data_IF_139576813236
#
_entry.id   IF_139576813236
#
_cell.length_a   1.000
_cell.length_b   1.000
_cell.length_c   1.000
_cell.angle_alpha   90.00
_cell.angle_beta   90.00
_cell.angle_gamma   90.00
#
_symmetry.space_group_name_H-M   'P 1'
#
loop_
_entity.id
_entity.type
_entity.pdbx_description
1 polymer ?
#
# COMPACT_ATOMS: atom_id res chain seq x y z
N UNK A 1 -16.73 -4.30 6.68
CA UNK A 1 -15.38 -3.67 7.04
C UNK A 1 -14.47 -4.71 6.42
N UNK A 2 -13.62 -4.48 5.77
CA UNK A 2 -12.93 -5.47 5.06
C UNK A 2 -11.28 -5.06 5.39
N UNK A 3 -10.73 -6.14 5.61
CA UNK A 3 -9.60 -6.14 6.24
C UNK A 3 -8.17 -6.62 4.95
N UNK A 4 -6.99 -5.96 5.15
CA UNK A 4 -6.31 -6.58 4.36
C UNK A 4 -5.26 -7.07 5.45
N UNK A 5 -4.57 -7.90 5.01
CA UNK A 5 -3.58 -8.80 6.12
C UNK A 5 -2.29 -8.82 4.66
N UNK A 6 -0.77 -8.39 5.74
CA UNK A 6 0.31 -9.36 5.68
C UNK A 6 1.17 -9.80 6.44
N UNK A 7 2.20 -10.28 5.84
CA UNK A 7 3.34 -10.40 6.71
C UNK A 7 4.92 -10.20 6.43
N UNK A 8 5.45 -9.98 7.58
CA UNK A 8 7.16 -9.30 6.85
C UNK A 8 7.84 -10.06 7.47
N UNK A 9 8.86 -10.65 7.72
CA UNK A 9 10.06 -11.73 8.26
C UNK A 9 11.34 -10.67 8.13
N UNK A 10 11.73 -10.22 9.24
CA UNK A 10 12.45 -9.85 9.68
C UNK A 10 13.91 -10.86 10.04
N UNK A 11 14.44 -11.16 8.96
CA UNK A 11 15.77 -12.24 8.87
C UNK A 11 16.71 -11.88 9.78
N UNK A 12 17.30 -13.18 11.05
CA UNK A 12 18.32 -12.96 11.53
C UNK A 12 19.84 -12.45 11.11
N UNK A 13 20.46 -11.56 11.58
CA UNK A 13 21.60 -11.15 10.74
C UNK A 13 22.47 -12.24 11.68
N UNK A 14 23.54 -12.14 10.96
CA UNK A 14 24.89 -13.15 11.11
C UNK A 14 25.90 -12.14 11.40
N UNK A 15 26.34 -12.01 12.84
CA UNK A 15 27.45 -11.72 12.90
C UNK A 15 28.51 -12.61 12.87
N UNK A 16 29.43 -12.12 11.80
CA UNK A 16 30.59 -12.89 11.53
C UNK A 16 31.77 -13.29 12.24
N UNK A 17 31.93 -12.79 13.55
CA UNK A 17 32.51 -12.85 14.86
C UNK A 17 32.19 -13.82 15.86
N UNK A 18 30.87 -13.84 15.85
CA UNK A 18 30.30 -14.16 17.33
C UNK A 18 29.14 -15.81 17.05
N UNK A 19 28.78 -15.82 15.45
CA UNK A 19 27.89 -17.00 14.84
C UNK A 19 26.54 -16.76 15.67
N UNK A 20 26.40 -15.93 16.49
CA UNK A 20 25.18 -15.49 17.37
C UNK A 20 23.91 -14.82 16.42
N UNK A 21 23.17 -15.52 16.12
CA UNK A 21 21.99 -14.41 15.38
C UNK A 21 21.56 -13.73 15.88
N UNK A 22 21.05 -12.53 15.80
CA UNK A 22 20.11 -11.17 16.36
C UNK A 22 19.57 -10.68 15.33
N UNK A 23 18.95 -10.17 15.54
CA UNK A 23 17.58 -8.78 15.08
C UNK A 23 18.11 -7.77 15.67
N UNK A 24 18.63 -6.83 14.21
CA UNK A 24 18.52 -5.33 14.44
C UNK A 24 17.44 -4.56 14.86
N UNK A 25 17.51 -4.40 16.21
CA UNK A 25 16.03 -3.77 16.35
C UNK A 25 15.70 -2.19 15.69
N UNK A 26 17.45 -1.25 15.57
CA UNK A 26 16.86 -0.47 14.70
C UNK A 26 16.50 -0.50 13.52
N UNK A 27 16.61 -1.24 13.00
CA UNK A 27 16.52 -1.58 11.53
C UNK A 27 14.89 -1.86 11.59
N UNK A 28 14.81 -2.68 12.26
CA UNK A 28 13.67 -3.49 12.72
C UNK A 28 11.88 -2.39 13.10
N UNK A 29 12.72 -1.26 13.87
CA UNK A 29 12.09 -0.28 14.71
C UNK A 29 11.55 1.14 12.92
N UNK A 30 12.34 0.95 12.27
CA UNK A 30 12.37 1.93 11.04
C UNK A 30 11.51 1.10 10.09
N UNK A 31 11.53 -0.16 10.12
CA UNK A 31 11.10 -0.78 8.70
C UNK A 31 9.21 -0.94 9.69
N UNK A 32 8.86 -0.75 10.71
CA UNK A 32 7.73 -1.18 11.59
C UNK A 32 7.00 0.47 11.29
N UNK A 33 7.91 1.52 11.47
CA UNK A 33 7.68 3.07 11.21
C UNK A 33 7.08 3.15 9.72
N UNK A 34 7.87 3.05 8.81
CA UNK A 34 7.70 3.07 7.76
C UNK A 34 5.82 2.49 7.43
N UNK A 35 5.96 1.24 7.95
CA UNK A 35 4.68 0.50 7.52
C UNK A 35 3.67 0.84 8.34
N UNK A 36 3.72 1.32 9.52
CA UNK A 36 2.85 2.77 10.50
C UNK A 36 2.22 3.39 9.43
N UNK A 37 3.06 4.26 9.13
CA UNK A 37 3.09 5.39 7.95
C UNK A 37 2.23 5.09 6.80
N UNK A 38 2.35 3.79 6.73
CA UNK A 38 1.05 3.52 5.32
C UNK A 38 -0.29 2.77 5.51
N UNK A 39 -0.45 3.09 7.05
CA UNK A 39 -1.79 2.70 7.58
C UNK A 39 -1.79 1.23 8.34
N UNK A 40 -0.28 0.34 8.22
CA UNK A 40 -0.11 -1.10 8.38
C UNK A 40 -0.11 -1.34 10.01
N UNK A 41 -1.29 -2.18 10.95
CA UNK A 41 -0.82 -1.94 12.01
C UNK A 41 -0.46 -3.30 12.48
N UNK A 42 0.23 -3.50 13.44
CA UNK A 42 1.22 -4.90 13.55
C UNK A 42 0.17 -5.52 14.79
N UNK A 43 0.09 -6.60 14.55
CA UNK A 43 -1.26 -7.62 15.18
C UNK A 43 -0.47 -8.65 16.57
N UNK A 44 0.27 -9.46 15.60
CA UNK A 44 1.07 -10.35 16.95
C UNK A 44 2.51 -10.40 15.78
N UNK A 45 3.69 -11.21 16.22
CA UNK A 45 5.04 -11.35 16.35
C UNK A 45 5.24 -13.00 16.57
N UNK A 46 5.79 -13.52 16.09
CA UNK A 46 6.29 -15.07 15.86
C UNK A 46 7.63 -15.14 16.02
N UNK A 47 8.27 -15.83 16.26
CA UNK A 47 9.76 -16.08 16.77
C UNK A 47 9.90 -17.61 15.24
N UNK A 48 10.49 -17.69 14.54
CA UNK A 48 10.69 -18.23 13.36
C UNK A 48 12.23 -18.84 13.86
N UNK A 49 12.49 -20.09 13.00
CA UNK A 49 13.99 -20.49 13.03
C UNK A 49 14.83 -19.92 11.87
N UNK A 50 14.40 -18.80 11.32
CA UNK A 50 15.22 -17.54 10.09
C UNK A 50 15.10 -16.72 10.75
N UNK A 51 14.38 -15.94 12.03
CA UNK A 51 14.19 -14.87 12.29
C UNK A 51 13.00 -14.55 13.17
N UNK A 52 12.33 -13.23 12.94
CA UNK A 52 10.91 -12.60 13.51
C UNK A 52 10.02 -12.71 12.41
N UNK A 53 8.87 -13.08 12.31
CA UNK A 53 7.77 -12.59 11.73
C UNK A 53 6.68 -12.20 12.13
N UNK A 54 6.40 -11.19 11.71
CA UNK A 54 5.36 -10.42 11.91
C UNK A 54 4.09 -10.15 10.93
N UNK A 55 2.68 -10.19 11.99
CA UNK A 55 1.74 -9.86 11.11
C UNK A 55 0.98 -8.63 11.28
N UNK A 56 0.55 -7.87 10.04
CA UNK A 56 0.02 -6.67 10.00
C UNK A 56 -1.29 -6.66 9.58
N UNK A 57 -2.00 -6.03 10.21
CA UNK A 57 -3.46 -5.45 9.07
C UNK A 57 -3.87 -4.23 8.86
N UNK A 58 -4.94 -3.69 8.38
CA UNK A 58 -5.07 -2.53 7.69
C UNK A 58 -6.72 -2.61 7.00
N UNK A 59 -7.31 -1.22 7.49
CA UNK A 59 -8.53 -1.42 6.86
C UNK A 59 -8.55 -1.02 5.58
N UNK A 60 -9.38 -2.07 4.82
CA UNK A 60 -9.23 -1.36 3.22
C UNK A 60 -10.57 -0.12 3.14
N UNK A 61 -9.92 1.31 2.98
CA UNK A 61 -10.61 2.06 2.62
C UNK A 61 -11.34 1.76 1.81
N UNK A 62 -12.93 1.90 1.50
CA UNK A 62 -13.64 1.79 0.45
C UNK A 62 -12.70 3.14 -0.06
N UNK A 63 -12.47 2.61 -1.37
CA UNK A 63 -12.20 3.22 -2.99
C UNK A 63 -13.35 4.38 -3.07
N UNK A 64 -13.29 5.93 -2.45
CA UNK A 64 -13.74 6.82 -3.14
C UNK A 64 -13.53 6.89 -4.49
N UNK A 65 -14.41 6.09 -5.02
CA UNK A 65 -14.52 6.40 -6.42
C UNK A 65 -15.32 7.83 -6.58
N UNK A 66 -14.72 9.30 -7.05
CA UNK A 66 -15.53 9.92 -7.38
C UNK A 66 -16.40 9.78 -7.96
N UNK A 67 -17.63 9.54 -7.51
CA UNK A 67 -18.95 9.45 -8.07
C UNK A 67 -19.46 10.76 -8.54
N UNK A 68 -18.85 11.22 -9.03
CA UNK A 68 -19.45 12.93 -9.43
C UNK A 68 -18.05 13.59 -10.03
N UNK A 69 -17.29 13.20 -11.11
CA UNK A 69 -16.90 13.80 -12.50
C UNK A 69 -17.38 13.29 -14.00
N UNK A 70 -18.38 13.47 -13.58
CA UNK A 70 -19.30 13.59 -15.32
C UNK A 70 -20.14 15.06 -15.29
N UNK A 71 -19.82 15.51 -14.89
CA UNK A 71 -20.22 17.08 -15.26
C UNK A 71 -19.55 17.56 -16.86
N UNK A 72 -20.56 17.81 -17.55
CA UNK A 72 -19.88 18.12 -18.79
C UNK A 72 -19.79 17.39 -20.29
N UNK A 73 -21.35 17.18 -20.93
CA UNK A 73 -21.70 17.26 -21.84
C UNK A 73 -22.54 18.32 -22.21
N UNK A 74 -21.51 19.64 -21.98
CA UNK A 74 -21.99 20.53 -22.79
C UNK A 74 -22.13 20.21 -24.60
N UNK A 75 -22.93 20.07 -25.23
CA UNK A 75 -23.40 19.85 -26.65
C UNK A 75 -23.63 21.52 -27.10
N UNK A 76 -22.57 22.27 -27.06
CA UNK A 76 -22.88 23.35 -27.96
C UNK A 76 -23.41 22.92 -29.37
N UNK A 77 -24.73 22.94 -29.39
CA UNK A 77 -25.43 23.67 -30.68
C UNK A 77 -24.60 25.12 -31.43
N UNK A 78 -23.39 24.73 -31.85
CA UNK A 78 -22.97 25.77 -33.01
C UNK A 78 -23.43 25.59 -34.70
N UNK A 79 -23.53 27.13 -34.46
CA UNK A 79 -24.47 27.11 -36.22
C UNK A 79 -23.56 26.73 -37.26
N UNK A 80 -24.45 25.95 -38.50
CA UNK A 80 -24.09 25.75 -39.83
C UNK A 80 -22.34 25.67 -40.27
N UNK A 81 -22.04 24.83 -41.01
CA UNK A 81 -22.22 23.86 -41.57
C UNK A 81 -21.32 22.76 -41.91
N UNK A 82 -21.06 22.12 -41.52
CA UNK A 82 -19.72 20.54 -41.31
C UNK A 82 -18.37 21.27 -40.82
N UNK A 83 -17.53 20.34 -40.31
CA UNK A 83 -16.22 19.85 -40.35
C UNK A 83 -15.91 18.91 -38.79
N UNK A 84 -15.97 18.15 -38.83
CA UNK A 84 -14.97 16.84 -38.33
C UNK A 84 -14.26 17.33 -36.82
N UNK A 85 -14.11 16.33 -36.19
CA UNK A 85 -13.06 16.20 -35.32
C UNK A 85 -13.99 15.91 -33.69
N UNK A 86 -13.89 14.94 -32.74
CA UNK A 86 -12.14 13.78 -32.97
C UNK A 86 -12.40 13.28 -31.25
N UNK A 87 -12.37 11.61 -31.21
CA UNK A 87 -12.22 11.02 -30.28
C UNK A 87 -11.15 11.71 -29.22
N UNK A 88 -11.70 11.24 -27.68
CA UNK A 88 -10.62 10.87 -26.47
C UNK A 88 -11.48 9.85 -25.51
N UNK A 89 -10.26 8.69 -25.11
CA UNK A 89 -10.38 7.86 -24.58
C UNK A 89 -9.91 8.76 -23.72
N UNK A 90 -10.58 7.99 -22.32
CA UNK A 90 -10.25 7.33 -20.63
C UNK A 90 -11.11 6.66 -20.20
#
# INVERSE_FOLDING_TARGET
MQWQYKTLLVEFQKDGLLGEKYIDEDETEAMLNEEGRQGWELVTATMMPEGLMLFCKRELQPSQHPEGAAEGIETVEAPDDGTVGSIKIF
#
